data_IF_807003734977
#
_entry.id   IF_807003734977
#
_cell.length_a   1.000
_cell.length_b   1.000
_cell.length_c   1.000
_cell.angle_alpha   90.00
_cell.angle_beta   90.00
_cell.angle_gamma   90.00
#
_symmetry.space_group_name_H-M   'P 1'
#
loop_
_entity.id
_entity.type
_entity.pdbx_description
1 polymer ?
#
# COMPACT_ATOMS: atom_id res chain seq x y z
N UNK A 1 -13.41 -4.47 17.08
CA UNK A 1 -12.31 -3.34 16.22
C UNK A 1 -12.14 -3.46 14.96
N UNK A 2 -12.40 -2.09 13.75
CA UNK A 2 -12.36 -2.41 12.81
C UNK A 2 -10.58 -3.12 12.33
N UNK A 3 -10.37 -4.09 11.54
CA UNK A 3 -9.09 -4.21 10.92
C UNK A 3 -8.05 -2.88 9.89
N UNK A 4 -6.89 -3.00 10.54
CA UNK A 4 -6.17 -2.34 9.72
C UNK A 4 -6.28 -2.65 8.17
N UNK A 5 -6.40 -1.27 7.22
CA UNK A 5 -6.56 -2.04 5.76
C UNK A 5 -5.13 -1.68 5.22
N UNK A 6 -4.42 -2.79 4.48
CA UNK A 6 -3.10 -2.62 3.68
C UNK A 6 -3.32 -2.85 2.78
N UNK A 7 -3.01 -1.66 2.06
CA UNK A 7 -3.02 -1.55 0.22
C UNK A 7 -1.43 -2.35 -0.13
N UNK A 8 -1.68 -2.97 -1.19
CA UNK A 8 -0.59 -3.72 -1.97
C UNK A 8 -0.58 -2.86 -3.28
N UNK A 9 0.75 -1.85 -3.73
CA UNK A 9 0.43 -1.67 -4.81
C UNK A 9 1.51 -2.11 -6.03
N UNK A 10 1.98 -3.14 -5.67
CA UNK A 10 2.82 -4.09 -6.57
C UNK A 10 2.26 -5.57 -6.33
N UNK A 11 2.88 -6.34 -7.49
CA UNK A 11 2.39 -7.94 -7.24
C UNK A 11 3.40 -8.10 -5.74
N UNK A 12 3.50 -8.85 -4.77
CA UNK A 12 4.40 -9.34 -3.91
C UNK A 12 4.00 -11.04 -4.05
N UNK A 13 4.75 -11.35 -3.18
CA UNK A 13 4.85 -12.66 -2.95
C UNK A 13 3.67 -13.15 -1.90
N UNK A 14 2.89 -14.79 -2.50
CA UNK A 14 2.04 -15.14 -1.58
C UNK A 14 2.02 -15.17 -0.16
N UNK A 15 3.77 -15.25 0.58
CA UNK A 15 3.99 -15.36 1.27
C UNK A 15 4.08 -13.44 2.32
N UNK A 16 3.66 -12.93 1.81
CA UNK A 16 3.73 -11.56 2.46
C UNK A 16 2.73 -11.70 2.66
N UNK A 17 1.65 -11.66 2.26
CA UNK A 17 -0.30 -11.93 2.27
C UNK A 17 -0.39 -13.11 3.57
N UNK A 18 0.20 -14.24 3.62
CA UNK A 18 -0.08 -14.95 4.49
C UNK A 18 0.92 -14.35 5.91
N UNK A 19 2.14 -13.75 6.34
CA UNK A 19 2.90 -13.35 6.90
C UNK A 19 2.32 -12.23 7.75
N UNK A 20 1.20 -10.85 6.54
CA UNK A 20 0.21 -9.99 7.40
C UNK A 20 -0.92 -11.04 8.03
N UNK A 21 -0.95 -12.04 7.89
CA UNK A 21 -2.04 -13.19 8.90
C UNK A 21 -3.52 -11.92 8.54
N UNK A 22 -4.52 -12.92 9.10
CA UNK A 22 -6.10 -12.36 9.34
C UNK A 22 -6.20 -10.93 10.10
N UNK A 23 -5.06 -10.78 10.54
CA UNK A 23 -5.34 -9.21 11.68
C UNK A 23 -5.28 -7.94 10.71
N UNK A 24 -5.08 -8.15 9.40
CA UNK A 24 -5.48 -7.22 8.41
C UNK A 24 -6.43 -7.10 7.04
N UNK A 25 -7.04 -6.13 6.36
CA UNK A 25 -7.67 -6.12 5.15
C UNK A 25 -6.96 -6.03 4.49
N UNK A 26 -5.70 -6.73 3.22
CA UNK A 26 -5.64 -6.63 2.29
C UNK A 26 -6.13 -6.32 1.37
N UNK A 27 -5.81 -5.14 0.48
CA UNK A 27 -6.42 -4.80 -0.65
C UNK A 27 -5.16 -4.85 -1.44
N UNK A 28 -5.87 -4.88 -2.97
CA UNK A 28 -5.03 -4.73 -4.02
C UNK A 28 -4.92 -3.43 -5.20
N UNK A 29 -3.96 -2.65 -5.66
CA UNK A 29 -3.98 -1.89 -6.35
C UNK A 29 -2.73 -1.91 -7.60
N UNK A 30 -3.38 -1.76 -8.94
CA UNK A 30 -2.07 -1.39 -9.73
C UNK A 30 -0.97 -0.19 -9.19
N UNK A 31 -0.36 0.35 -8.85
CA UNK A 31 0.46 1.08 -8.39
C UNK A 31 1.43 1.97 -9.06
N UNK A 32 1.39 1.17 -10.36
CA UNK A 32 1.58 1.97 -11.31
C UNK A 32 0.60 3.14 -12.01
N UNK A 33 -0.29 2.31 -12.19
CA UNK A 33 -1.53 3.43 -13.19
C UNK A 33 -1.90 4.32 -11.64
N UNK A 34 -1.37 5.72 -11.76
CA UNK A 34 -1.57 6.76 -11.02
C UNK A 34 -3.07 7.06 -10.39
N UNK A 35 -4.28 6.50 -11.51
CA UNK A 35 -5.15 6.97 -11.40
C UNK A 35 -6.07 5.79 -9.97
N UNK A 36 -5.36 4.86 -9.73
CA UNK A 36 -5.87 3.62 -9.39
C UNK A 36 -5.07 3.74 -7.98
N UNK A 37 -3.99 4.21 -7.77
CA UNK A 37 -3.66 4.40 -6.77
C UNK A 37 -3.90 5.56 -5.97
N UNK A 38 -4.07 6.38 -6.58
CA UNK A 38 -4.89 7.70 -5.81
C UNK A 38 -5.86 7.29 -5.27
N UNK A 39 -7.29 6.95 -6.19
CA UNK A 39 -8.20 6.42 -5.81
C UNK A 39 -8.42 5.04 -4.27
N UNK A 40 -7.20 3.97 -4.70
CA UNK A 40 -7.16 3.41 -3.60
C UNK A 40 -6.73 4.28 -2.14
N UNK A 41 -5.81 4.70 -2.28
CA UNK A 41 -5.24 5.65 -0.97
C UNK A 41 -6.08 6.31 -0.55
N UNK A 42 -7.20 6.84 -1.67
CA UNK A 42 -8.53 8.39 -0.88
C UNK A 42 -9.64 7.19 -0.02
N UNK A 43 -9.69 5.91 -0.54
CA UNK A 43 -10.93 5.22 0.20
C UNK A 43 -10.15 4.79 1.63
N UNK A 44 -8.94 5.29 2.37
CA UNK A 44 -8.60 5.21 3.41
C UNK A 44 -8.07 3.78 4.19
N UNK A 45 -6.46 4.12 3.91
CA UNK A 45 -6.00 2.69 4.24
C UNK A 45 -4.75 3.37 5.07
N UNK A 46 -4.41 2.29 6.15
CA UNK A 46 -3.57 2.76 7.25
C UNK A 46 -2.03 2.03 6.73
N UNK A 47 -1.97 1.15 5.88
CA UNK A 47 -0.42 1.25 5.40
C UNK A 47 -0.90 0.83 4.13
N UNK A 48 0.52 1.18 2.95
CA UNK A 48 0.48 0.99 1.69
C UNK A 48 1.89 0.08 1.76
N UNK A 49 2.15 -0.98 0.83
CA UNK A 49 3.07 -1.86 0.78
C UNK A 49 3.65 -1.44 -1.34
N UNK A 50 4.61 -0.70 -1.25
CA UNK A 50 5.09 -0.48 -2.24
C UNK A 50 6.38 -1.14 -2.87
N UNK A 51 6.93 -1.42 -3.89
CA UNK A 51 7.78 -1.49 -4.88
C UNK A 51 8.87 -0.21 -5.60
N UNK A 52 9.77 -1.04 -6.69
CA UNK A 52 9.94 -0.40 -7.32
C UNK A 52 9.26 0.40 -8.49
N UNK A 53 8.36 -0.22 -8.75
CA UNK A 53 7.30 0.54 -9.84
C UNK A 53 6.19 1.49 -9.39
N UNK A 54 6.34 1.60 -7.86
CA UNK A 54 5.37 2.98 -7.55
C UNK A 54 6.17 3.68 -6.80
N UNK A 55 6.27 5.13 -7.03
CA UNK A 55 6.51 6.26 -6.22
C UNK A 55 4.96 6.77 -5.44
N UNK A 56 5.76 6.83 -4.22
CA UNK A 56 4.69 7.64 -2.96
C UNK A 56 5.38 8.96 -3.20
N UNK A 57 4.94 10.31 -3.93
CA UNK A 57 5.10 11.21 -3.94
C UNK A 57 4.60 12.45 -3.02
N UNK A 58 4.37 13.04 -3.35
CA UNK A 58 3.45 14.29 -2.16
C UNK A 58 2.26 14.38 -2.25
N UNK A 59 1.96 14.15 -3.96
CA UNK A 59 0.56 13.95 -3.83
C UNK A 59 -0.43 12.86 -3.37
N UNK A 60 0.18 11.63 -3.63
CA UNK A 60 0.15 10.34 -3.27
C UNK A 60 -0.34 10.36 -1.82
N UNK A 61 0.92 11.06 -0.55
CA UNK A 61 0.81 11.26 0.50
C UNK A 61 -0.37 12.23 0.92
N UNK A 62 -0.68 13.05 0.23
CA UNK A 62 -1.85 14.30 0.07
C UNK A 62 -3.23 13.13 -0.05
N UNK A 63 -3.06 12.59 -0.78
CA UNK A 63 -4.59 11.98 -1.21
C UNK A 63 -4.38 10.65 -0.20
N UNK A 64 -3.73 10.32 0.23
CA UNK A 64 -3.76 8.83 1.21
C UNK A 64 -4.36 9.64 2.21
N UNK A 65 -5.44 9.05 2.88
CA UNK A 65 -6.55 9.54 4.40
C UNK A 65 -6.45 8.24 5.07
N UNK A 66 -5.53 8.71 6.45
CA UNK A 66 -5.51 7.96 7.29
C UNK A 66 -3.92 6.94 7.74
N UNK A 67 -3.20 7.17 6.11
CA UNK A 67 -1.66 6.53 6.05
C UNK A 67 -1.27 6.60 7.47
N UNK A 68 -0.61 5.68 8.08
CA UNK A 68 0.22 5.41 8.70
C UNK A 68 1.59 5.30 8.61
N UNK A 69 1.33 4.04 7.83
CA UNK A 69 2.77 3.24 7.58
C UNK A 69 3.18 3.53 5.67
N UNK A 70 4.57 3.26 5.31
CA UNK A 70 4.34 3.10 4.15
C UNK A 70 5.94 2.47 4.29
N UNK A 71 5.66 1.39 3.33
CA UNK A 71 6.25 -0.24 3.45
C UNK A 71 6.94 -0.42 2.25
N UNK A 72 8.47 -0.67 1.79
CA UNK A 72 8.83 -0.88 0.47
C UNK A 72 9.16 -2.16 0.82
N UNK A 73 8.73 -2.73 -0.16
CA UNK A 73 9.92 -4.60 -0.27
C UNK A 73 10.53 -4.45 -1.51
N UNK A 74 11.87 -4.50 -0.71
CA UNK A 74 13.44 -4.31 -1.08
C UNK A 74 14.05 -4.09 0.17
N UNK A 75 15.48 -4.23 -0.31
CA UNK A 75 16.98 -3.27 0.36
C UNK A 75 17.09 -2.33 -0.27
N UNK A 76 16.64 -1.65 -1.36
CA UNK A 76 16.59 -0.16 -1.80
C UNK A 76 15.85 0.81 -1.28
N UNK A 77 16.66 1.66 -0.67
CA UNK A 77 16.13 2.77 -0.53
C UNK A 77 16.12 4.27 -0.98
N UNK A 78 16.39 4.32 -2.14
CA UNK A 78 16.91 4.89 -3.42
C UNK A 78 15.06 5.61 -3.69
#
# INVERSE_FOLDING_TARGET
>A
MAKPVVLIAEELSPATVDALGPDFDVIHCDGANRSELLAALSQGVDAVLIRSATKMDAEAIAAAKGLKVIARAGVGLD
#
